data_IF_351008488446
#
_entry.id   IF_351008488446
#
_cell.length_a   1.000
_cell.length_b   1.000
_cell.length_c   1.000
_cell.angle_alpha   90.00
_cell.angle_beta   90.00
_cell.angle_gamma   90.00
#
_symmetry.space_group_name_H-M   'P 1'
#
loop_
_entity.id
_entity.type
_entity.pdbx_description
1 polymer ?
#
# COMPACT_ATOMS: atom_id res chain seq x y z
N UNK A 1 -8.63 -0.94 5.56
CA UNK A 1 -7.79 -0.07 4.96
C UNK A 1 -6.97 1.11 5.66
N UNK A 2 -6.15 1.25 4.96
CA UNK A 2 -5.17 2.41 5.46
C UNK A 2 -5.45 3.82 5.85
N UNK A 3 -4.86 4.35 6.45
CA UNK A 3 -5.40 6.01 6.77
C UNK A 3 -5.60 6.91 5.51
N UNK A 4 -6.32 7.81 5.54
CA UNK A 4 -5.98 8.70 4.80
C UNK A 4 -5.02 9.90 5.07
N UNK A 5 -4.28 10.29 3.88
CA UNK A 5 -2.85 11.00 3.79
C UNK A 5 -2.82 12.03 3.20
N UNK A 6 -2.76 13.12 3.85
CA UNK A 6 -2.14 14.34 3.33
C UNK A 6 -1.10 14.56 1.93
N UNK A 7 -1.90 14.83 0.83
CA UNK A 7 -0.84 14.67 -0.11
C UNK A 7 0.61 15.69 -0.27
N UNK A 8 1.01 16.51 0.38
CA UNK A 8 1.99 17.24 0.96
C UNK A 8 2.64 16.21 1.59
N UNK A 9 2.97 15.23 2.36
CA UNK A 9 3.80 13.80 2.97
C UNK A 9 4.06 13.26 1.88
N UNK A 10 5.51 12.82 2.04
CA UNK A 10 6.02 11.90 0.81
C UNK A 10 6.34 10.75 1.92
N UNK A 11 5.12 9.78 1.57
CA UNK A 11 5.92 8.35 2.50
C UNK A 11 4.97 7.46 1.53
N UNK A 12 5.31 6.33 2.38
CA UNK A 12 5.10 4.90 1.45
C UNK A 12 4.11 4.40 2.95
N UNK A 13 2.87 3.86 2.42
CA UNK A 13 2.05 3.31 3.65
C UNK A 13 2.05 1.69 3.16
N UNK A 14 1.85 1.31 4.33
CA UNK A 14 1.83 -0.35 4.18
C UNK A 14 0.99 -0.72 4.82
N UNK A 15 -0.58 -1.13 4.37
CA UNK A 15 -1.79 -1.57 5.39
C UNK A 15 -2.15 -2.80 5.64
N UNK A 16 -2.19 -3.79 6.35
CA UNK A 16 -2.87 -4.93 6.34
C UNK A 16 -4.16 -4.88 5.90
N UNK A 17 -4.95 -6.05 5.28
CA UNK A 17 -6.10 -5.89 5.06
C UNK A 17 -6.35 -7.46 5.12
N UNK A 18 -7.50 -7.57 6.60
CA UNK A 18 -7.84 -8.58 6.83
C UNK A 18 -6.62 -9.69 7.64
N UNK A 19 -5.96 -8.94 8.55
CA UNK A 19 -5.08 -9.59 9.23
C UNK A 19 -5.91 -10.78 10.06
N UNK A 20 -4.90 -11.73 9.90
CA UNK A 20 -5.37 -12.77 10.90
C UNK A 20 -4.57 -12.94 12.43
N UNK A 21 -5.38 -12.63 13.32
CA UNK A 21 -4.41 -12.48 14.80
C UNK A 21 -4.92 -13.66 15.73
N UNK A 22 -4.56 -14.44 15.81
CA UNK A 22 -4.83 -15.89 16.78
C UNK A 22 -3.98 -16.01 17.96
N UNK A 23 -4.00 -17.20 18.42
CA UNK A 23 -3.05 -17.42 20.00
C UNK A 23 -1.80 -18.25 19.37
N UNK A 24 -2.30 -18.82 18.24
CA UNK A 24 -0.89 -20.01 17.28
C UNK A 24 -0.48 -18.69 16.02
N UNK A 25 -1.61 -17.57 15.66
CA UNK A 25 -0.62 -16.43 14.52
C UNK A 25 -0.57 -15.37 15.07
N UNK A 26 0.35 -14.55 15.22
CA UNK A 26 0.28 -13.40 15.50
C UNK A 26 0.67 -12.32 14.21
N UNK A 27 0.08 -11.69 13.60
CA UNK A 27 -0.09 -10.96 12.78
C UNK A 27 -0.02 -9.20 12.80
N UNK A 28 0.80 -8.28 11.91
CA UNK A 28 0.43 -7.37 12.19
C UNK A 28 -0.33 -6.56 11.89
N UNK A 29 -1.02 -5.40 12.51
CA UNK A 29 -2.76 -5.71 12.18
C UNK A 29 -2.60 -3.69 12.01
N UNK A 30 -1.69 -3.56 12.39
CA UNK A 30 -1.60 -1.65 12.15
C UNK A 30 -1.19 -1.30 10.70
N UNK A 31 -1.59 0.19 10.09
CA UNK A 31 -0.91 1.06 9.30
C UNK A 31 0.30 1.20 9.64
N UNK A 32 1.55 0.84 8.44
CA UNK A 32 3.11 0.97 9.03
C UNK A 32 2.90 2.03 7.60
N UNK A 33 3.65 3.43 8.17
CA UNK A 33 3.94 4.60 7.78
C UNK A 33 5.66 4.91 7.65
N UNK A 34 6.18 4.73 6.19
CA UNK A 34 7.60 4.70 5.93
C UNK A 34 8.59 5.53 5.42
N UNK A 35 9.82 6.26 5.72
CA UNK A 35 9.57 7.39 4.97
C UNK A 35 9.90 7.39 2.97
N UNK A 36 9.54 8.31 2.32
CA UNK A 36 9.73 8.25 0.78
C UNK A 36 11.03 7.26 0.79
N UNK A 37 11.85 7.64 1.08
CA UNK A 37 13.43 7.00 0.51
C UNK A 37 13.51 5.35 0.83
N UNK A 38 12.92 5.20 2.30
CA UNK A 38 12.88 3.44 1.97
C UNK A 38 12.33 2.29 1.08
N UNK A 39 13.00 1.49 1.22
CA UNK A 39 12.59 0.24 0.57
C UNK A 39 11.59 -0.62 1.45
N UNK A 40 10.60 -1.05 0.89
CA UNK A 40 9.82 -2.52 1.62
C UNK A 40 10.15 -3.61 1.18
N UNK A 41 10.38 -4.53 1.85
CA UNK A 41 10.89 -6.11 1.00
C UNK A 41 9.36 -7.09 1.92
N UNK A 42 9.24 -7.65 0.93
CA UNK A 42 7.87 -8.64 1.37
C UNK A 42 8.51 -10.18 0.51
N UNK A 43 8.56 -10.53 2.15
CA UNK A 43 9.03 -12.25 1.96
C UNK A 43 7.97 -12.94 2.29
N UNK A 44 7.58 -13.81 1.45
CA UNK A 44 6.60 -15.04 1.55
C UNK A 44 7.15 -16.33 2.99
N UNK A 45 6.12 -16.24 3.76
CA UNK A 45 6.63 -17.42 4.54
C UNK A 45 6.75 -18.86 4.49
N UNK A 46 6.27 -19.16 3.28
CA UNK A 46 5.61 -20.57 3.15
C UNK A 46 6.56 -20.69 2.07
N UNK A 47 7.25 -22.33 2.46
CA UNK A 47 7.96 -22.87 1.42
C UNK A 47 6.97 -23.60 -0.08
N UNK A 48 5.85 -23.51 0.55
CA UNK A 48 4.37 -24.33 -0.09
C UNK A 48 4.27 -23.24 -1.67
N UNK A 49 4.09 -24.39 -2.98
CA UNK A 49 4.05 -23.67 -3.91
C UNK A 49 2.84 -23.00 -4.47
N UNK A 50 2.44 -21.77 -3.32
CA UNK A 50 1.47 -21.06 -3.71
C UNK A 50 1.75 -20.42 -4.33
N UNK A 51 0.21 -19.70 -5.51
CA UNK A 51 0.40 -18.70 -6.63
C UNK A 51 0.14 -17.67 -5.40
N UNK A 52 0.33 -16.23 -5.47
CA UNK A 52 0.88 -15.04 -5.53
C UNK A 52 -0.08 -14.02 -6.53
N UNK A 53 -1.16 -13.63 -6.15
CA UNK A 53 -2.09 -12.49 -6.57
C UNK A 53 -1.05 -11.27 -6.22
N UNK A 54 -0.91 -10.49 -7.05
CA UNK A 54 -0.52 -9.25 -7.49
C UNK A 54 -1.38 -8.51 -7.87
N UNK A 55 -2.10 -7.63 -7.49
CA UNK A 55 -2.80 -6.43 -8.21
C UNK A 55 -2.12 -5.22 -8.15
N UNK A 56 -1.65 -4.31 -9.13
CA UNK A 56 -1.32 -3.17 -9.25
C UNK A 56 -2.46 -1.98 -10.16
N UNK A 57 -2.77 -1.12 -9.62
CA UNK A 57 -3.79 -0.52 -10.41
C UNK A 57 -5.14 -1.33 -10.84
N UNK A 58 -5.51 -2.22 -10.43
CA UNK A 58 -6.40 -2.91 -11.09
C UNK A 58 -5.81 -3.54 -11.50
N UNK A 59 -4.76 -3.91 -12.03
CA UNK A 59 -4.27 -4.79 -13.06
C UNK A 59 -3.70 -6.27 -11.93
N UNK A 60 -4.78 -7.25 -11.99
CA UNK A 60 -4.16 -8.46 -11.54
C UNK A 60 -3.31 -9.31 -12.20
N UNK A 61 -2.21 -9.78 -11.72
CA UNK A 61 -1.07 -10.81 -11.74
C UNK A 61 -0.51 -11.93 -11.42
N UNK A 62 -0.78 -13.13 -11.37
CA UNK A 62 -0.56 -14.08 -10.71
C UNK A 62 1.27 -14.55 -10.90
N UNK A 63 1.47 -14.67 -9.80
CA UNK A 63 3.10 -15.27 -9.82
C UNK A 63 3.22 -16.77 -8.96
N UNK A 64 4.21 -17.39 -9.75
CA UNK A 64 4.40 -18.73 -8.71
C UNK A 64 6.05 -18.71 -8.26
N UNK A 65 6.38 -18.99 -7.40
CA UNK A 65 7.71 -19.31 -6.27
C UNK A 65 8.05 -17.27 -6.43
N UNK A 66 7.59 -16.80 -5.69
CA UNK A 66 8.14 -15.62 -5.27
C UNK A 66 8.72 -15.88 -4.07
N UNK A 67 10.04 -15.30 -4.06
CA UNK A 67 11.13 -15.41 -2.91
C UNK A 67 10.91 -13.71 -2.27
N UNK A 68 10.56 -12.95 -3.03
CA UNK A 68 10.68 -11.69 -2.46
C UNK A 68 10.07 -10.47 -3.47
N UNK A 69 9.19 -9.56 -2.56
CA UNK A 69 8.56 -8.87 -3.41
C UNK A 69 9.21 -7.11 -2.84
N UNK A 70 9.91 -6.72 -3.75
CA UNK A 70 10.26 -5.09 -3.37
C UNK A 70 9.54 -4.20 -3.90
N UNK A 71 9.20 -3.64 -2.60
CA UNK A 71 8.40 -2.18 -3.06
C UNK A 71 9.25 -0.66 -2.25
N UNK A 72 9.36 0.56 -3.53
CA UNK A 72 9.72 1.59 -3.18
C UNK A 72 9.04 2.57 -3.91
N UNK A 73 9.23 3.82 -3.64
CA UNK A 73 8.43 4.91 -4.31
C UNK A 73 8.78 5.20 -5.30
N UNK A 74 8.41 5.22 -6.40
CA UNK A 74 8.79 6.01 -7.67
C UNK A 74 8.73 7.59 -7.91
N UNK A 75 10.38 7.89 -8.23
CA UNK A 75 10.58 8.83 -8.64
C UNK A 75 10.01 10.63 -9.17
N UNK A 76 9.24 9.38 -10.47
CA UNK A 76 8.02 10.00 -11.45
C UNK A 76 6.99 10.31 -10.60
N UNK A 77 6.82 11.51 -10.90
CA UNK A 77 5.28 12.14 -10.24
C UNK A 77 4.34 12.09 -11.58
N UNK A 78 2.99 12.12 -11.00
CA UNK A 78 1.94 12.43 -12.31
C UNK A 78 1.61 14.10 -11.53
N UNK A 79 1.94 15.08 -12.72
CA UNK A 79 1.29 16.22 -12.61
C UNK A 79 -0.48 16.76 -13.24
N UNK A 80 -0.78 17.08 -12.25
CA UNK A 80 -2.50 17.02 -12.54
C UNK A 80 -3.05 18.67 -12.91
N UNK A 81 -3.53 18.41 -14.28
CA UNK A 81 -3.83 19.89 -14.04
C UNK A 81 -5.43 20.08 -14.19
N UNK A 82 -5.44 21.56 -13.14
CA UNK A 82 -6.90 21.87 -12.71
C UNK A 82 -7.47 23.00 -12.85
N UNK A 83 -8.52 23.01 -13.44
CA UNK A 83 -9.14 24.45 -13.83
C UNK A 83 -9.55 25.29 -13.04
N UNK A 84 -10.13 24.65 -11.95
CA UNK A 84 -10.88 25.17 -10.91
C UNK A 84 -9.93 24.56 -9.11
N UNK A 85 -10.22 25.64 -8.15
CA UNK A 85 -9.31 25.54 -7.27
C UNK A 85 -9.80 24.24 -6.71
N UNK A 86 -9.46 23.56 -6.10
CA UNK A 86 -9.49 22.22 -5.29
C UNK A 86 -9.02 21.70 -3.77
N UNK A 87 -9.45 22.09 -2.58
CA UNK A 87 -8.66 21.43 -1.49
C UNK A 87 -8.69 20.18 -1.42
N UNK A 88 -7.79 18.88 -1.29
CA UNK A 88 -7.76 17.84 -1.15
C UNK A 88 -8.64 17.54 0.11
N UNK A 89 -8.69 18.09 0.98
CA UNK A 89 -9.38 17.79 2.83
C UNK A 89 -10.54 18.32 2.39
N UNK A 90 -11.64 18.80 1.79
CA UNK A 90 -12.95 19.49 1.58
C UNK A 90 -13.39 17.99 0.27
N UNK A 91 -12.66 17.63 -0.43
CA UNK A 91 -13.07 16.66 -1.22
C UNK A 91 -12.93 15.39 -0.17
N UNK A 92 -12.00 15.44 0.67
CA UNK A 92 -12.02 14.03 1.23
C UNK A 92 -12.86 14.05 2.36
N UNK A 93 -13.43 15.40 2.69
CA UNK A 93 -14.87 15.59 3.69
C UNK A 93 -16.20 15.00 3.05
N UNK A 94 -15.89 15.32 1.78
CA UNK A 94 -17.09 15.25 1.17
C UNK A 94 -17.60 13.25 0.93
N UNK A 95 -16.32 13.16 0.73
CA UNK A 95 -16.43 11.53 -0.05
C UNK A 95 -16.04 10.21 1.46
N UNK A 96 -15.67 11.18 2.51
CA UNK A 96 -15.52 10.25 3.42
C UNK A 96 -16.56 10.47 5.11
N UNK A 97 -17.03 11.35 5.09
CA UNK A 97 -17.83 12.13 6.02
C UNK A 97 -19.16 12.07 5.65
#
# INVERSE_FOLDING_TARGET
GGGIVDPRLNLLQLAPIAPINTVAYRSFTSSLLLPANDKLSIIPCDDDHRTLSIVADGYAVDYEHILKIELSLSRKKVNLIRFEYSNFWEKAKSKFL
#
